data_IF_650033053063
#
_entry.id   IF_650033053063
#
_cell.length_a   1.000
_cell.length_b   1.000
_cell.length_c   1.000
_cell.angle_alpha   90.00
_cell.angle_beta   90.00
_cell.angle_gamma   90.00
#
_symmetry.space_group_name_H-M   'P 1'
#
loop_
_entity.id
_entity.type
_entity.pdbx_description
1 polymer ?
#
# COMPACT_ATOMS: atom_id res chain seq x y z
N UNK A 1 46.01 -1.75 31.09
CA UNK A 1 45.10 -0.50 30.50
C UNK A 1 45.70 -0.52 29.42
N UNK A 2 44.72 -1.05 28.91
CA UNK A 2 44.84 -0.99 27.27
C UNK A 2 43.50 -0.01 26.95
N UNK A 3 43.23 0.64 26.34
CA UNK A 3 41.93 1.62 25.72
C UNK A 3 41.80 1.09 24.57
N UNK A 4 40.65 0.65 23.88
CA UNK A 4 40.71 -0.03 22.99
C UNK A 4 39.52 1.40 22.50
N UNK A 5 39.68 2.38 22.27
CA UNK A 5 38.80 3.47 21.75
C UNK A 5 38.47 2.74 20.03
N UNK A 6 37.05 2.44 19.74
CA UNK A 6 36.38 2.31 18.81
C UNK A 6 36.15 3.60 18.41
N UNK A 7 36.51 3.47 16.85
CA UNK A 7 36.52 4.96 16.35
C UNK A 7 35.21 4.77 15.72
N UNK A 8 34.63 5.92 15.80
CA UNK A 8 33.37 6.97 15.53
C UNK A 8 33.09 6.99 14.48
N UNK A 9 32.96 6.27 13.75
CA UNK A 9 33.13 6.92 11.97
C UNK A 9 31.88 8.07 11.66
N UNK A 10 32.30 9.11 11.82
CA UNK A 10 31.76 10.44 11.07
C UNK A 10 31.44 10.53 9.97
N UNK A 11 30.45 10.85 9.36
CA UNK A 11 30.03 10.58 7.55
C UNK A 11 31.05 11.29 6.60
N UNK A 12 32.15 12.15 6.90
CA UNK A 12 33.31 12.10 6.56
C UNK A 12 34.26 11.12 5.79
N UNK A 13 33.90 9.67 6.45
CA UNK A 13 34.50 8.62 6.18
C UNK A 13 33.83 7.49 5.64
N UNK A 14 33.14 7.23 4.82
CA UNK A 14 32.46 6.31 4.49
C UNK A 14 32.68 6.82 3.07
N UNK A 15 33.36 5.31 2.41
CA UNK A 15 33.57 5.30 0.93
C UNK A 15 32.08 4.80 0.10
N UNK A 16 31.73 5.73 -0.66
CA UNK A 16 30.41 5.85 -1.55
C UNK A 16 30.13 4.04 -2.11
N UNK A 17 31.64 3.53 -2.76
CA UNK A 17 30.91 2.07 -2.92
C UNK A 17 31.20 0.81 -2.12
N UNK A 18 32.17 1.26 -1.34
CA UNK A 18 31.59 0.28 0.13
C UNK A 18 30.30 0.10 0.80
N UNK A 19 29.78 1.24 0.61
CA UNK A 19 28.47 1.71 1.68
C UNK A 19 27.04 1.26 0.46
N UNK A 20 27.46 1.26 -0.85
CA UNK A 20 26.76 0.35 -1.73
C UNK A 20 26.94 -0.78 -1.82
N UNK A 21 27.99 -1.26 -1.72
CA UNK A 21 27.63 -2.89 -1.70
C UNK A 21 27.14 -3.50 -0.44
N UNK A 22 27.81 -2.39 0.65
CA UNK A 22 26.80 -3.58 2.03
C UNK A 22 25.47 -3.65 2.07
N UNK A 23 24.85 -2.16 1.53
CA UNK A 23 23.57 -1.99 1.21
C UNK A 23 22.50 -3.28 0.70
N UNK A 24 23.31 -3.42 -0.81
CA UNK A 24 22.69 -4.22 -1.63
C UNK A 24 23.06 -5.77 -1.05
N UNK A 25 24.34 -6.40 -0.28
CA UNK A 25 24.83 -6.98 0.30
C UNK A 25 23.62 -7.91 1.22
N UNK A 26 23.15 -6.55 2.56
CA UNK A 26 22.49 -6.70 2.98
C UNK A 26 20.92 -7.23 2.75
N UNK A 27 20.68 -6.26 1.65
CA UNK A 27 18.85 -6.16 1.55
C UNK A 27 18.53 -6.74 -0.01
N UNK A 28 19.49 -7.16 -0.96
CA UNK A 28 19.66 -7.80 -2.22
C UNK A 28 18.59 -8.79 -1.90
N UNK A 29 18.35 -10.10 -0.56
CA UNK A 29 17.38 -11.26 -1.02
C UNK A 29 16.13 -10.70 -0.28
N UNK A 30 16.08 -9.55 0.27
CA UNK A 30 14.53 -9.23 0.98
C UNK A 30 13.97 -8.38 -0.08
N UNK A 31 14.70 -7.16 -0.84
CA UNK A 31 13.94 -6.04 -1.18
C UNK A 31 14.43 -5.98 -3.11
N UNK A 32 15.28 -7.24 -3.55
CA UNK A 32 15.82 -7.34 -4.78
C UNK A 32 14.83 -7.67 -5.91
N UNK A 33 14.57 -7.28 -6.84
CA UNK A 33 13.66 -7.76 -8.03
C UNK A 33 14.27 -7.90 -8.74
N UNK A 34 14.17 -9.19 -9.96
CA UNK A 34 15.08 -9.52 -11.25
C UNK A 34 15.25 -8.35 -12.51
N UNK A 35 14.62 -7.46 -11.94
CA UNK A 35 14.27 -6.16 -13.30
C UNK A 35 15.72 -4.97 -12.56
N UNK A 36 16.97 -5.62 -13.55
CA UNK A 36 17.68 -4.50 -13.55
C UNK A 36 17.76 -2.85 -14.19
N UNK A 37 17.99 -2.08 -13.34
CA UNK A 37 17.76 -0.97 -13.40
C UNK A 37 18.97 -0.39 -14.63
N UNK A 38 18.63 0.21 -15.47
CA UNK A 38 19.57 0.60 -16.71
C UNK A 38 19.29 2.08 -16.24
N UNK A 39 19.10 2.59 -15.21
CA UNK A 39 19.50 4.13 -14.53
C UNK A 39 21.01 4.41 -14.75
N UNK A 40 21.43 5.38 -15.07
CA UNK A 40 23.47 5.48 -14.90
C UNK A 40 22.67 6.46 -13.50
N UNK A 41 23.37 6.11 -12.38
CA UNK A 41 22.87 7.11 -11.10
C UNK A 41 24.68 7.93 -11.47
N UNK A 42 23.93 9.71 -11.33
CA UNK A 42 25.26 10.44 -10.99
C UNK A 42 25.39 10.82 -9.53
N UNK A 43 25.91 11.05 -8.88
CA UNK A 43 26.46 11.83 -7.29
C UNK A 43 25.63 13.31 -7.32
N UNK A 44 25.20 13.49 -6.49
CA UNK A 44 24.57 15.01 -6.74
C UNK A 44 24.34 15.37 -5.25
N UNK A 45 24.04 14.52 -3.99
CA UNK A 45 24.18 14.67 -2.76
C UNK A 45 25.13 14.56 -2.05
N UNK A 46 24.80 13.99 -0.51
CA UNK A 46 25.68 13.89 -0.12
C UNK A 46 25.78 12.18 -0.01
N UNK A 47 27.11 11.29 0.61
CA UNK A 47 27.47 10.17 -0.01
C UNK A 47 26.47 9.21 0.36
N UNK A 48 25.67 9.33 1.53
CA UNK A 48 25.00 8.10 2.19
C UNK A 48 23.52 8.61 1.95
N UNK A 49 23.04 9.18 0.89
CA UNK A 49 22.13 9.83 0.11
C UNK A 49 22.51 9.14 -1.25
N UNK A 50 23.61 9.69 -1.77
CA UNK A 50 23.67 8.72 -2.65
C UNK A 50 24.61 7.15 -3.06
N UNK A 51 24.92 7.12 -1.94
CA UNK A 51 24.85 5.14 -1.99
C UNK A 51 23.48 4.14 -1.58
N UNK A 52 22.70 5.10 -0.50
CA UNK A 52 21.62 4.33 -0.75
C UNK A 52 20.43 4.45 -2.06
N UNK A 53 20.44 5.53 -2.61
CA UNK A 53 19.42 5.46 -3.95
C UNK A 53 20.50 4.59 -4.76
N UNK A 54 21.49 4.74 -5.01
CA UNK A 54 22.43 3.76 -6.10
C UNK A 54 22.03 2.29 -5.84
N UNK A 55 22.22 2.14 -4.82
CA UNK A 55 21.59 0.37 -3.98
C UNK A 55 20.57 0.08 -4.51
N UNK A 56 19.56 0.98 -3.79
CA UNK A 56 18.28 0.69 -4.42
C UNK A 56 17.87 0.43 -6.14
N UNK A 57 18.31 1.39 -6.71
CA UNK A 57 18.38 1.25 -8.01
C UNK A 57 19.05 -0.11 -8.38
N UNK A 58 19.84 -0.84 -7.86
CA UNK A 58 20.34 -1.61 -8.46
C UNK A 58 19.73 -3.00 -7.54
N UNK A 59 18.85 -2.72 -6.65
CA UNK A 59 18.12 -3.94 -5.96
C UNK A 59 16.89 -3.59 -6.95
N UNK A 60 16.35 -2.89 -7.80
CA UNK A 60 14.90 -3.24 -8.71
C UNK A 60 14.16 -1.66 -8.31
N UNK A 61 14.42 -0.64 -7.46
CA UNK A 61 13.66 -0.02 -7.31
C UNK A 61 13.57 1.39 -8.07
N UNK A 62 12.35 1.64 -8.68
CA UNK A 62 12.05 2.82 -9.42
C UNK A 62 13.01 4.13 -8.65
N UNK A 63 12.53 4.99 -9.68
CA UNK A 63 13.70 6.54 -9.27
C UNK A 63 13.33 7.16 -8.15
N UNK A 64 12.20 6.83 -8.79
CA UNK A 64 11.39 8.31 -7.39
C UNK A 64 11.10 7.14 -5.95
N UNK A 65 11.38 5.86 -6.17
CA UNK A 65 11.21 5.00 -4.58
C UNK A 65 12.70 4.79 -4.26
N UNK A 66 13.44 4.94 -5.08
CA UNK A 66 15.07 4.95 -4.71
C UNK A 66 14.99 6.23 -4.55
N UNK A 67 14.83 7.31 -4.74
CA UNK A 67 15.10 9.29 -3.67
C UNK A 67 14.03 8.71 -2.63
N UNK A 68 13.57 8.29 -2.22
CA UNK A 68 12.57 8.29 -1.15
C UNK A 68 12.96 7.56 -0.65
N UNK A 69 13.52 6.48 -0.20
CA UNK A 69 14.48 5.10 0.50
C UNK A 69 16.30 6.29 1.06
N UNK A 70 16.71 7.11 0.02
CA UNK A 70 17.29 7.51 0.40
C UNK A 70 17.74 8.80 1.16
N UNK A 71 16.48 9.65 1.06
CA UNK A 71 16.29 10.39 2.10
C UNK A 71 16.06 10.10 3.13
N UNK A 72 14.92 8.90 3.34
CA UNK A 72 15.09 8.58 4.35
C UNK A 72 16.69 7.97 5.18
N UNK A 73 16.83 7.34 4.51
CA UNK A 73 18.44 6.49 4.97
C UNK A 73 19.02 8.10 6.00
N UNK A 74 19.58 9.16 5.13
CA UNK A 74 19.70 10.34 5.03
C UNK A 74 19.10 11.05 6.64
N UNK A 75 17.79 10.88 6.59
CA UNK A 75 17.14 11.43 7.96
C UNK A 75 17.67 10.36 8.94
N UNK A 76 17.25 8.82 8.56
CA UNK A 76 17.45 8.20 10.09
C UNK A 76 19.31 8.00 10.68
N UNK A 77 20.17 8.61 9.63
CA UNK A 77 21.61 9.03 9.58
C UNK A 77 21.69 9.89 10.63
N UNK A 78 20.77 11.20 10.30
CA UNK A 78 21.14 12.19 11.01
C UNK A 78 20.51 11.97 12.39
N UNK A 79 19.52 11.74 12.54
CA UNK A 79 18.71 10.99 13.33
C UNK A 79 19.72 9.92 14.43
N UNK A 80 20.22 9.03 13.95
CA UNK A 80 20.91 8.15 14.92
C UNK A 80 22.34 8.50 15.69
N UNK A 81 22.72 9.68 14.64
CA UNK A 81 24.26 9.93 14.79
C UNK A 81 25.43 9.07 13.50
N UNK A 82 24.74 7.77 13.28
CA UNK A 82 25.27 7.28 12.33
C UNK A 82 25.08 5.96 10.96
N UNK A 83 25.79 6.39 10.65
CA UNK A 83 25.23 5.29 9.23
C UNK A 83 25.57 4.03 9.11
N UNK A 84 24.76 3.19 9.24
CA UNK A 84 24.15 1.61 9.39
C UNK A 84 23.96 0.92 7.80
N UNK A 85 24.54 0.24 7.35
CA UNK A 85 23.91 -0.43 6.18
C UNK A 85 23.26 -1.55 6.33
N UNK A 86 23.40 -1.79 7.46
CA UNK A 86 22.51 -3.38 7.67
C UNK A 86 20.98 -3.03 8.03
N UNK A 87 20.74 -1.80 8.43
CA UNK A 87 19.69 -1.01 9.06
C UNK A 87 18.78 0.19 8.04
N UNK A 88 17.77 -1.15 7.50
CA UNK A 88 16.72 -0.28 6.54
C UNK A 88 15.78 0.16 7.46
N UNK A 89 15.45 1.66 6.65
CA UNK A 89 15.23 2.57 6.99
C UNK A 89 13.34 2.47 7.17
N UNK A 90 12.85 2.42 8.54
CA UNK A 90 11.64 2.28 9.07
C UNK A 90 10.75 2.67 9.55
N UNK A 91 11.41 3.57 10.10
CA UNK A 91 10.97 4.92 10.72
C UNK A 91 9.88 5.82 10.07
N UNK A 92 8.50 6.19 10.49
CA UNK A 92 7.86 6.96 9.44
C UNK A 92 8.72 8.28 9.45
N UNK A 93 8.76 8.81 10.48
CA UNK A 93 9.33 10.48 10.35
C UNK A 93 10.08 10.61 9.53
N UNK A 94 11.12 9.80 9.37
CA UNK A 94 12.14 9.55 8.50
C UNK A 94 12.40 9.78 7.11
N UNK A 95 10.80 9.14 6.64
CA UNK A 95 9.78 9.34 5.23
C UNK A 95 9.33 10.98 5.29
N UNK A 96 9.00 11.26 6.05
CA UNK A 96 8.08 12.88 6.47
C UNK A 96 6.92 12.53 6.95
N UNK A 97 6.37 10.90 7.25
CA UNK A 97 4.93 10.91 7.79
C UNK A 97 4.90 11.38 8.95
N UNK A 98 3.89 11.88 9.13
CA UNK A 98 3.35 12.50 9.97
C UNK A 98 2.15 11.65 10.69
N UNK A 99 2.02 11.81 12.35
CA UNK A 99 0.88 10.92 13.02
C UNK A 99 -0.32 11.47 12.57
N UNK A 100 -1.40 10.34 12.87
CA UNK A 100 -2.81 10.79 12.82
C UNK A 100 -3.64 10.86 13.97
N UNK A 101 -4.48 11.48 13.83
CA UNK A 101 -5.42 12.30 13.01
C UNK A 101 -4.95 13.35 12.91
N UNK A 102 -4.87 13.89 11.28
CA UNK A 102 -4.59 15.46 10.94
C UNK A 102 -5.75 16.30 10.73
N UNK A 103 -5.66 17.60 10.54
CA UNK A 103 -6.83 18.63 10.84
C UNK A 103 -7.76 18.20 9.18
N UNK A 104 -6.49 17.47 7.81
CA UNK A 104 -7.64 17.42 7.11
C UNK A 104 -7.58 16.23 6.54
N UNK A 105 -7.75 15.06 7.95
CA UNK A 105 -8.01 13.97 7.58
C UNK A 105 -9.19 13.91 7.00
N UNK A 106 -9.55 12.36 5.98
CA UNK A 106 -10.60 12.03 6.00
C UNK A 106 -11.38 10.67 7.15
N UNK A 107 -12.62 11.01 6.75
CA UNK A 107 -13.49 10.21 8.44
C UNK A 107 -12.73 8.53 8.35
N UNK A 108 -12.31 7.99 9.49
CA UNK A 108 -11.65 7.04 9.80
C UNK A 108 -12.59 5.85 9.05
N UNK A 109 -11.62 4.79 8.89
CA UNK A 109 -12.55 2.97 8.41
C UNK A 109 -11.79 2.28 9.37
N UNK A 110 -12.20 1.08 9.75
CA UNK A 110 -11.70 0.33 10.68
C UNK A 110 -10.46 -0.27 10.48
N UNK A 111 -9.61 -0.14 11.73
CA UNK A 111 -8.01 -0.35 11.25
C UNK A 111 -7.75 -1.73 10.67
N UNK A 112 -8.60 -2.59 10.63
CA UNK A 112 -8.64 -4.08 10.24
C UNK A 112 -10.00 -4.29 8.65
N UNK A 113 -9.86 -4.27 7.96
CA UNK A 113 -10.95 -3.76 6.68
C UNK A 113 -11.58 -5.64 6.53
N UNK A 114 -10.24 -6.38 6.88
CA UNK A 114 -10.43 -7.87 6.58
C UNK A 114 -10.27 -8.33 5.37
N UNK A 115 -11.25 -9.17 4.88
CA UNK A 115 -11.27 -9.70 3.47
C UNK A 115 -12.05 -8.32 2.81
N UNK A 116 -11.08 -8.26 1.57
CA UNK A 116 -12.00 -7.09 0.87
C UNK A 116 -11.97 -7.54 -0.53
N UNK A 117 -13.26 -7.76 -0.97
CA UNK A 117 -13.61 -8.10 -2.13
C UNK A 117 -13.33 -6.96 -3.26
N UNK A 118 -13.02 -6.76 -4.63
CA UNK A 118 -13.16 -5.97 -5.81
C UNK A 118 -14.01 -6.67 -6.84
N UNK A 119 -15.19 -6.16 -7.01
CA UNK A 119 -16.34 -6.72 -7.66
C UNK A 119 -16.66 -5.96 -8.88
N UNK A 120 -17.54 -7.03 -10.18
CA UNK A 120 -17.68 -6.08 -11.43
C UNK A 120 -18.72 -5.12 -11.64
N UNK A 121 -19.85 -5.75 -10.74
CA UNK A 121 -21.23 -4.91 -10.48
C UNK A 121 -21.76 -5.23 -8.82
N UNK A 122 -22.91 -4.34 -9.45
CA UNK A 122 -23.34 -4.61 -7.61
C UNK A 122 -24.50 -6.38 -7.54
N UNK A 123 -24.40 -6.39 -8.15
CA UNK A 123 -25.19 -8.03 -8.24
C UNK A 123 -24.17 -9.07 -7.22
N UNK A 124 -22.75 -9.00 -7.70
CA UNK A 124 -21.73 -9.51 -6.82
C UNK A 124 -21.33 -8.58 -6.07
N UNK A 125 -21.70 -7.52 -5.40
CA UNK A 125 -21.19 -7.03 -4.19
C UNK A 125 -22.26 -7.21 -3.79
N UNK A 126 -23.75 -7.37 -3.65
CA UNK A 126 -24.79 -7.83 -2.66
C UNK A 126 -24.57 -9.19 -2.47
N UNK A 127 -24.19 -10.30 -3.37
CA UNK A 127 -23.68 -11.94 -3.38
C UNK A 127 -22.84 -11.58 -1.99
N UNK A 128 -21.68 -10.45 -2.26
CA UNK A 128 -20.32 -10.95 -0.90
C UNK A 128 -20.88 -10.83 -0.15
N UNK A 129 -21.76 -9.39 0.18
CA UNK A 129 -21.56 -8.61 1.32
C UNK A 129 -23.10 -9.56 1.89
N UNK A 130 -23.91 -10.41 1.54
CA UNK A 130 -24.54 -10.89 2.36
C UNK A 130 -23.53 -12.46 2.10
N UNK A 131 -22.77 -13.05 1.84
CA UNK A 131 -21.94 -13.68 2.28
C UNK A 131 -21.01 -13.27 3.52
N UNK A 132 -21.25 -12.22 3.95
CA UNK A 132 -20.79 -11.70 5.47
C UNK A 132 -19.08 -11.15 4.81
N UNK A 133 -18.47 -10.96 3.51
CA UNK A 133 -17.67 -10.25 3.46
C UNK A 133 -17.28 -8.65 3.81
N UNK A 134 -16.50 -8.61 4.63
CA UNK A 134 -16.67 -6.87 5.58
C UNK A 134 -16.48 -5.78 4.91
N UNK A 135 -15.63 -6.47 3.61
CA UNK A 135 -15.36 -4.92 2.63
C UNK A 135 -15.38 -5.08 1.26
N UNK A 136 -16.11 -4.54 0.74
CA UNK A 136 -16.91 -4.87 -1.02
C UNK A 136 -16.95 -3.11 -1.43
N UNK A 137 -16.10 -3.76 -2.80
CA UNK A 137 -15.52 -2.30 -3.44
C UNK A 137 -16.18 -2.66 -5.03
N UNK A 138 -17.02 -1.73 -5.57
CA UNK A 138 -18.03 -1.71 -6.75
C UNK A 138 -16.58 -1.43 -7.92
N UNK A 139 -16.00 -2.21 -8.37
CA UNK A 139 -14.60 -1.83 -9.62
C UNK A 139 -16.01 -1.76 -10.97
N UNK A 140 -16.91 -0.63 -11.21
CA UNK A 140 -17.91 -0.68 -12.39
C UNK A 140 -16.91 -0.51 -13.83
N UNK A 141 -16.60 -0.64 -14.74
CA UNK A 141 -16.04 0.06 -15.53
C UNK A 141 -17.29 0.39 -16.83
N UNK A 142 -17.14 1.78 -16.98
CA UNK A 142 -18.37 2.23 -17.85
C UNK A 142 -18.01 3.92 -17.99
N UNK A 143 -17.95 4.30 -19.47
CA UNK A 143 -18.12 5.94 -19.33
C UNK A 143 -19.25 6.78 -19.38
N UNK A 144 -20.68 6.05 -19.38
CA UNK A 144 -21.68 6.69 -19.23
C UNK A 144 -22.18 6.88 -18.25
N UNK A 145 -22.16 8.01 -17.66
CA UNK A 145 -22.88 8.56 -16.23
C UNK A 145 -24.12 7.98 -16.14
N UNK A 146 -25.29 7.82 -17.05
CA UNK A 146 -26.52 7.08 -16.00
C UNK A 146 -26.38 5.81 -15.60
N UNK A 147 -25.22 4.94 -16.46
CA UNK A 147 -25.14 3.48 -16.02
C UNK A 147 -24.37 3.42 -14.98
N UNK A 148 -23.58 4.08 -14.60
CA UNK A 148 -22.87 4.67 -13.25
C UNK A 148 -23.83 4.59 -12.31
N UNK A 149 -24.04 5.86 -12.64
CA UNK A 149 -25.17 6.36 -11.51
C UNK A 149 -26.44 4.93 -10.99
N UNK A 150 -26.53 3.90 -11.80
CA UNK A 150 -27.58 3.00 -11.69
C UNK A 150 -27.13 1.97 -11.18
N UNK A 151 -25.60 1.56 -11.51
CA UNK A 151 -24.74 1.06 -10.56
C UNK A 151 -24.67 0.92 -9.34
N UNK A 152 -23.63 2.40 -9.34
CA UNK A 152 -23.57 2.47 -8.14
C UNK A 152 -24.71 2.60 -6.56
N UNK A 153 -25.52 3.17 -7.01
CA UNK A 153 -27.49 3.34 -6.46
C UNK A 153 -27.81 1.75 -6.13
N UNK A 154 -27.35 0.71 -7.09
CA UNK A 154 -27.70 -1.02 -7.15
C UNK A 154 -26.73 -1.34 -6.33
N UNK A 155 -25.59 -1.27 -6.15
CA UNK A 155 -24.52 -1.48 -5.26
C UNK A 155 -24.73 -0.67 -3.78
N UNK A 156 -25.23 0.43 -3.62
CA UNK A 156 -25.71 0.58 -1.69
C UNK A 156 -27.24 0.06 -1.41
N UNK A 157 -27.50 -0.11 -2.70
CA UNK A 157 -29.13 -0.71 -2.26
C UNK A 157 -28.65 -2.48 -1.60
N UNK A 158 -27.59 -2.98 -2.56
CA UNK A 158 -27.34 -4.39 -2.63
C UNK A 158 -26.69 -5.17 -1.15
N UNK A 159 -26.36 -3.59 -0.26
CA UNK A 159 -25.45 -3.79 1.05
C UNK A 159 -26.30 -3.38 1.99
N UNK A 160 -27.71 -2.95 1.94
CA UNK A 160 -28.25 -2.69 3.08
C UNK A 160 -28.94 -3.93 3.80
N UNK A 161 -28.79 -3.32 5.09
CA UNK A 161 -28.76 -5.04 5.76
C UNK A 161 -27.78 -6.01 6.37
N UNK A 162 -26.70 -5.43 5.73
CA UNK A 162 -25.62 -6.01 6.04
C UNK A 162 -24.59 -4.96 6.90
N UNK A 163 -23.21 -5.88 7.23
CA UNK A 163 -22.40 -4.86 7.86
C UNK A 163 -20.89 -4.81 7.20
N UNK A 164 -21.71 -5.12 5.68
CA UNK A 164 -20.23 -4.39 4.66
C UNK A 164 -20.06 -3.21 4.15
N UNK A 165 -18.44 -2.73 4.26
CA UNK A 165 -18.06 -1.64 4.26
C UNK A 165 -18.08 -0.87 2.49
N UNK A 166 -18.75 -0.74 1.98
CA UNK A 166 -18.92 -0.70 0.49
C UNK A 166 -17.95 0.82 -0.09
N UNK A 167 -17.21 0.66 -0.88
CA UNK A 167 -16.60 1.36 -1.58
C UNK A 167 -16.72 1.60 -2.83
N UNK A 168 -17.03 2.68 -3.87
CA UNK A 168 -16.99 2.89 -4.84
C UNK A 168 -15.34 3.13 -5.90
N UNK A 169 -15.30 2.34 -7.17
CA UNK A 169 -13.81 3.01 -7.42
C UNK A 169 -14.32 4.03 -8.95
N UNK A 170 -13.39 4.92 -8.53
CA UNK A 170 -12.90 6.15 -9.53
C UNK A 170 -13.86 6.75 -9.93
N UNK A 171 -15.67 6.14 -9.48
CA UNK A 171 -16.61 6.99 -9.88
C UNK A 171 -17.14 8.12 -8.31
N UNK A 172 -16.31 9.44 -8.00
CA UNK A 172 -16.29 9.32 -6.79
C UNK A 172 -17.54 10.87 -6.94
N UNK A 173 -18.00 11.53 -7.86
CA UNK A 173 -19.08 12.35 -8.43
C UNK A 173 -20.33 11.49 -7.98
N UNK A 174 -20.79 10.68 -8.60
CA UNK A 174 -21.63 9.61 -8.08
C UNK A 174 -21.62 8.81 -6.92
N UNK A 175 -20.79 8.60 -6.21
CA UNK A 175 -20.60 7.67 -4.82
C UNK A 175 -20.92 9.42 -3.84
N UNK A 176 -20.56 10.49 -4.42
CA UNK A 176 -21.36 11.18 -3.34
C UNK A 176 -22.33 11.53 -3.52
N UNK A 177 -23.58 11.80 -4.49
CA UNK A 177 -24.39 11.84 -4.89
C UNK A 177 -25.52 10.91 -4.28
N UNK A 178 -25.21 9.42 -4.46
CA UNK A 178 -25.18 8.41 -4.07
C UNK A 178 -25.21 8.46 -2.44
N UNK A 179 -24.81 8.84 -1.26
CA UNK A 179 -24.44 8.71 -0.58
C UNK A 179 -23.68 7.17 0.13
N UNK A 180 -22.69 7.42 -0.63
CA UNK A 180 -21.73 5.76 -0.03
C UNK A 180 -20.88 6.03 0.49
N UNK A 181 -20.40 4.83 1.54
CA UNK A 181 -19.70 5.05 2.76
C UNK A 181 -18.55 5.78 2.04
N UNK A 182 -17.69 5.45 1.28
CA UNK A 182 -16.63 5.53 0.68
C UNK A 182 -16.09 5.53 -0.63
N UNK A 183 -14.67 5.95 -1.10
CA UNK A 183 -14.32 5.75 -2.73
C UNK A 183 -13.19 5.26 -2.38
N UNK A 184 -12.43 5.23 -3.55
CA UNK A 184 -11.16 4.00 -3.68
C UNK A 184 -10.80 4.47 -5.16
N UNK A 185 -9.50 4.78 -5.20
CA UNK A 185 -9.32 6.13 -6.52
C UNK A 185 -7.42 5.45 -6.39
N UNK A 186 -7.29 5.92 -7.93
CA UNK A 186 -5.67 5.37 -8.18
C UNK A 186 -5.30 6.37 -8.26
N UNK A 187 -3.62 6.58 -8.24
CA UNK A 187 -2.52 7.70 -8.26
C UNK A 187 -3.07 8.47 -9.73
N UNK A 188 -3.40 8.27 -10.89
CA UNK A 188 -4.14 9.40 -11.79
C UNK A 188 -5.37 9.75 -11.53
N UNK A 189 -6.30 8.91 -10.85
CA UNK A 189 -7.42 10.12 -10.31
C UNK A 189 -7.47 11.07 -9.18
N UNK A 190 -5.81 11.08 -8.06
CA UNK A 190 -5.63 12.39 -7.58
C UNK A 190 -5.21 13.92 -8.31
N UNK A 191 -5.27 13.53 -9.62
CA UNK A 191 -4.71 15.16 -10.45
C UNK A 191 -5.92 15.73 -10.51
N UNK A 192 -7.32 14.63 -10.62
CA UNK A 192 -8.75 14.83 -11.19
C UNK A 192 -9.57 14.94 -10.56
N UNK A 193 -9.56 14.36 -9.18
CA UNK A 193 -10.67 14.22 -8.73
C UNK A 193 -10.64 15.65 -6.95
N UNK A 194 -11.83 15.79 -6.97
CA UNK A 194 -12.07 16.78 -6.28
C UNK A 194 -12.27 16.48 -4.63
N UNK A 195 -10.97 16.19 -3.92
CA UNK A 195 -10.73 15.65 -2.74
C UNK A 195 -11.54 16.41 -1.56
N UNK A 196 -11.73 17.59 -1.64
CA UNK A 196 -12.60 18.51 -0.66
C UNK A 196 -14.07 18.00 -0.90
N UNK A 197 -14.73 18.31 -2.18
CA UNK A 197 -16.05 17.62 -2.04
C UNK A 197 -16.70 16.44 -1.11
N UNK A 198 -15.50 15.32 -1.93
CA UNK A 198 -15.63 13.67 -1.03
C UNK A 198 -15.38 14.01 0.63
N UNK A 199 -14.21 14.73 1.20
CA UNK A 199 -14.32 14.89 2.35
C UNK A 199 -15.58 15.78 2.81
N UNK A 200 -16.13 17.00 2.42
CA UNK A 200 -17.31 17.46 2.78
C UNK A 200 -18.46 16.80 2.51
N UNK A 201 -18.50 15.81 1.94
CA UNK A 201 -19.52 14.77 1.64
C UNK A 201 -19.76 13.38 2.88
N UNK A 202 -18.76 13.44 3.82
CA UNK A 202 -17.90 12.78 4.64
C UNK A 202 -17.61 11.03 4.49
N UNK A 203 -17.53 11.43 2.68
CA UNK A 203 -16.99 9.59 2.32
C UNK A 203 -15.74 9.50 3.14
N UNK A 204 -15.37 8.19 3.10
CA UNK A 204 -14.20 8.04 3.22
C UNK A 204 -13.36 7.41 1.81
N UNK A 205 -11.87 8.18 2.41
CA UNK A 205 -10.87 7.81 0.67
C UNK A 205 -10.12 6.24 1.09
N UNK A 206 -10.30 5.58 0.00
CA UNK A 206 -9.17 4.45 0.19
C UNK A 206 -7.68 4.99 -1.35
N UNK A 207 -6.97 4.67 -1.28
CA UNK A 207 -5.51 5.53 -1.97
C UNK A 207 -4.87 4.23 -2.64
N UNK A 208 -5.06 3.36 -3.94
CA UNK A 208 -4.00 2.76 -4.56
C UNK A 208 -2.64 3.46 -4.44
N UNK A 209 -1.46 2.75 -4.39
CA UNK A 209 0.15 2.30 -4.27
C UNK A 209 0.76 1.76 -4.53
N UNK A 210 1.82 1.70 -5.42
CA UNK A 210 2.44 0.84 -6.16
C UNK A 210 4.14 0.88 -5.38
N UNK A 211 4.44 1.90 -5.13
CA UNK A 211 5.92 2.13 -4.37
C UNK A 211 6.18 3.06 -3.29
N UNK A 212 7.14 3.69 -2.65
CA UNK A 212 7.25 4.90 -1.47
C UNK A 212 7.05 5.88 -2.01
N UNK A 213 7.02 6.29 -3.43
CA UNK A 213 6.80 7.73 -3.57
C UNK A 213 5.34 7.73 -4.00
N UNK A 214 4.67 6.77 -3.95
CA UNK A 214 3.00 7.33 -4.26
C UNK A 214 2.49 6.85 -2.82
N UNK A 215 3.17 5.89 -2.01
CA UNK A 215 2.92 6.08 -0.43
C UNK A 215 3.06 7.27 0.04
N UNK A 216 4.10 8.36 0.42
CA UNK A 216 4.22 9.46 0.70
C UNK A 216 3.42 10.53 -0.18
N UNK A 217 2.88 10.43 -1.41
CA UNK A 217 1.76 11.16 -1.96
C UNK A 217 0.71 10.97 -1.50
N UNK A 218 0.29 9.27 -1.10
CA UNK A 218 -1.23 9.20 -0.24
C UNK A 218 -1.17 9.75 1.05
N UNK A 219 0.14 9.85 1.75
CA UNK A 219 0.46 9.55 2.91
C UNK A 219 0.13 11.49 3.13
N UNK A 220 -0.06 12.70 2.49
CA UNK A 220 0.29 13.45 2.32
C UNK A 220 -1.37 13.85 1.97
N UNK A 221 -2.07 13.49 1.78
CA UNK A 221 -3.45 13.66 2.01
C UNK A 221 -4.77 12.76 3.27
N UNK A 222 -4.06 12.42 3.57
CA UNK A 222 -4.53 11.21 4.91
C UNK A 222 -5.68 10.12 4.84
N UNK A 223 -5.80 9.59 3.57
CA UNK A 223 -6.72 9.11 3.25
C UNK A 223 -7.25 8.33 4.48
N UNK A 224 -8.08 7.43 5.02
CA UNK A 224 -8.75 6.91 5.15
C UNK A 224 -8.40 5.44 5.48
N UNK A 225 -7.56 4.74 4.33
CA UNK A 225 -6.63 3.74 4.18
C UNK A 225 -5.68 3.83 2.74
N UNK A 226 -4.81 3.22 3.14
CA UNK A 226 -4.01 2.61 1.75
C UNK A 226 -3.78 1.23 1.30
N UNK A 227 -4.27 1.02 0.25
CA UNK A 227 -3.88 0.23 -0.56
C UNK A 227 -2.50 -0.51 -1.33
N UNK A 228 -1.73 -1.06 -0.94
CA UNK A 228 -0.61 -1.32 -1.80
C UNK A 228 -0.48 -2.84 -2.35
N UNK A 229 -0.16 -1.97 -3.62
CA UNK A 229 0.62 -4.03 -4.77
C UNK A 229 0.72 -3.22 -6.09
N UNK A 230 1.24 -3.88 -7.02
CA UNK A 230 0.80 -5.29 -6.97
C UNK A 230 1.64 -6.28 -6.37
N UNK A 231 1.43 -7.16 -5.26
CA UNK A 231 2.37 -8.01 -4.23
C UNK A 231 2.76 -9.05 -5.01
N UNK A 232 2.01 -9.98 -5.84
CA UNK A 232 2.54 -10.53 -6.98
C UNK A 232 1.97 -10.29 -8.37
N UNK A 233 2.53 -10.92 -9.69
CA UNK A 233 2.05 -10.38 -10.56
C UNK A 233 0.59 -10.86 -10.96
N UNK A 234 -0.25 -10.18 -11.51
CA UNK A 234 -1.70 -9.95 -12.07
C UNK A 234 -1.81 -9.43 -13.57
N UNK A 235 -2.65 -9.77 -13.97
CA UNK A 235 -3.50 -9.53 -15.37
C UNK A 235 -4.57 -9.00 -15.49
N UNK A 236 -5.05 -8.54 -14.15
CA UNK A 236 -6.72 -7.83 -14.00
C UNK A 236 -5.96 -6.02 -14.60
N UNK A 237 -4.94 -5.64 -14.16
CA UNK A 237 -4.08 -4.01 -14.74
C UNK A 237 -3.05 -4.49 -15.10
N UNK A 238 -2.58 -3.84 -16.07
CA UNK A 238 -1.18 -3.40 -16.62
C UNK A 238 -0.39 -2.71 -15.64
N UNK A 239 0.48 -3.22 -14.99
CA UNK A 239 1.56 -2.43 -13.79
C UNK A 239 2.67 -1.70 -14.58
N UNK A 240 3.17 -1.14 -14.39
CA UNK A 240 4.08 -0.20 -15.10
C UNK A 240 5.44 -0.57 -13.53
N UNK A 241 5.08 -1.08 -12.70
CA UNK A 241 5.79 -1.17 -11.76
C UNK A 241 5.68 -3.08 -11.69
N UNK A 242 7.08 -3.89 -11.61
CA UNK A 242 6.92 -5.30 -10.79
C UNK A 242 6.68 -5.31 -9.60
N UNK A 243 6.23 -6.66 -9.89
CA UNK A 243 5.63 -7.08 -8.11
C UNK A 243 6.58 -6.82 -6.89
N UNK A 244 5.63 -6.05 -6.21
CA UNK A 244 6.69 -6.03 -5.30
C UNK A 244 7.33 -7.04 -4.00
N UNK A 245 6.38 -7.83 -3.87
CA UNK A 245 6.68 -8.78 -2.90
C UNK A 245 6.24 -8.89 -1.74
N UNK A 246 6.51 -10.04 -0.68
CA UNK A 246 6.24 -9.78 0.36
C UNK A 246 7.01 -8.95 1.57
N UNK A 247 8.41 -9.12 0.84
CA UNK A 247 9.35 -8.10 1.57
C UNK A 247 9.30 -7.24 1.60
N UNK A 248 9.09 -6.46 0.43
CA UNK A 248 8.92 -4.79 0.19
C UNK A 248 7.45 -4.46 1.34
N UNK A 249 6.46 -5.19 0.87
CA UNK A 249 5.37 -4.85 1.59
C UNK A 249 5.31 -5.21 3.39
N UNK A 250 6.08 -6.07 3.94
CA UNK A 250 6.59 -5.78 5.20
C UNK A 250 7.26 -4.35 5.86
N UNK A 251 8.29 -3.79 4.86
CA UNK A 251 9.11 -2.43 4.71
C UNK A 251 7.49 -1.46 4.68
N UNK A 252 6.77 -1.57 3.97
CA UNK A 252 5.77 -0.50 3.33
C UNK A 252 4.78 -0.49 4.96
N UNK A 253 4.56 -1.80 5.64
CA UNK A 253 3.98 -1.92 6.36
C UNK A 253 3.89 -1.01 7.49
N UNK A 254 5.38 -0.81 7.71
CA UNK A 254 6.30 -0.56 8.97
C UNK A 254 6.07 0.98 8.85
N UNK A 255 6.64 1.26 8.16
CA UNK A 255 6.11 2.72 8.39
C UNK A 255 4.73 3.75 7.79
N UNK A 256 3.80 2.69 7.48
CA UNK A 256 2.81 3.36 7.12
C UNK A 256 1.68 2.63 8.49
N UNK A 257 1.97 2.61 9.51
CA UNK A 257 1.83 1.41 10.77
C UNK A 257 0.29 2.50 11.31
N UNK A 258 0.52 3.34 11.20
CA UNK A 258 -1.01 4.30 11.91
C UNK A 258 -2.55 4.17 11.08
N UNK A 259 -2.28 3.92 9.38
CA UNK A 259 -3.16 3.74 8.94
C UNK A 259 -3.62 1.99 8.69
N UNK A 260 -5.10 2.09 8.45
CA UNK A 260 -5.19 0.77 7.16
C UNK A 260 -4.89 0.55 6.55
N UNK A 261 -4.29 -0.71 6.62
CA UNK A 261 -3.79 -0.78 5.20
C UNK A 261 -4.30 -2.53 4.43
N UNK A 262 -4.39 -2.20 3.46
CA UNK A 262 -4.66 -3.21 2.41
C UNK A 262 -3.88 -3.64 1.32
N UNK A 263 -3.62 -4.55 1.30
CA UNK A 263 -2.37 -5.44 0.34
C UNK A 263 -2.97 -6.26 -0.70
N UNK A 264 -3.02 -5.75 -2.03
CA UNK A 264 -3.71 -5.97 -3.44
C UNK A 264 -2.66 -6.42 -4.37
N UNK A 265 -2.81 -7.82 -5.13
CA UNK A 265 -2.42 -7.98 -6.04
C UNK A 265 -2.06 -9.48 -6.75
N UNK A 266 -2.97 -10.49 -7.20
CA UNK A 266 -2.20 -12.33 -7.50
C UNK A 266 -2.41 -12.89 -5.91
N UNK A 267 -3.27 -12.07 -4.98
CA UNK A 267 -3.59 -12.50 -3.76
C UNK A 267 -4.75 -13.93 -4.16
N UNK A 268 -4.12 -14.79 -3.71
CA UNK A 268 -5.09 -16.28 -3.24
C UNK A 268 -4.98 -16.65 -1.89
N UNK A 269 -5.79 -17.86 -1.74
CA UNK A 269 -5.59 -18.81 -0.23
C UNK A 269 -3.75 -19.28 -0.27
N UNK A 270 -3.24 -19.58 -1.11
CA UNK A 270 -1.95 -20.32 -0.89
C UNK A 270 -1.32 -19.45 -0.50
N UNK A 271 -1.24 -17.84 -0.83
CA UNK A 271 -0.15 -16.47 -0.61
C UNK A 271 -1.32 -15.89 0.85
N UNK A 272 -2.50 -16.03 0.96
CA UNK A 272 -2.60 -15.55 1.99
C UNK A 272 -1.77 -15.02 3.17
N UNK A 273 -1.26 -16.37 3.64
CA UNK A 273 -0.41 -16.64 4.90
C UNK A 273 0.87 -15.15 4.95
N UNK A 274 0.95 -15.99 4.08
CA UNK A 274 2.56 -14.75 3.43
C UNK A 274 2.04 -13.06 3.48
N UNK A 275 1.10 -12.88 2.78
CA UNK A 275 0.56 -11.81 3.12
C UNK A 275 0.71 -11.03 4.23
N UNK A 276 -0.26 -12.26 5.16
CA UNK A 276 -0.81 -11.27 6.19
C UNK A 276 0.61 -10.98 7.39
N UNK A 277 1.31 -12.07 6.85
CA UNK A 277 2.56 -11.98 7.89
C UNK A 277 3.07 -10.71 7.88
N UNK A 278 2.59 -9.88 7.11
CA UNK A 278 3.55 -8.96 6.57
C UNK A 278 3.66 -8.15 7.25
N UNK A 279 2.13 -7.63 8.13
CA UNK A 279 1.76 -7.01 8.84
C UNK A 279 0.46 -5.57 8.99
N UNK A 280 0.31 -6.34 7.40
CA UNK A 280 -1.35 -5.70 6.83
C UNK A 280 -2.54 -6.03 7.80
N UNK A 281 -3.43 -5.11 7.59
CA UNK A 281 -4.51 -5.70 8.44
C UNK A 281 -5.55 -6.40 7.68
N UNK A 282 -5.19 -5.92 6.12
CA UNK A 282 -6.60 -6.71 5.43
C UNK A 282 -5.79 -7.04 3.72
N UNK A 283 -6.33 -7.80 3.13
CA UNK A 283 -6.30 -8.34 2.14
C UNK A 283 -7.07 -8.33 1.13
N UNK A 284 -6.85 -8.12 0.06
CA UNK A 284 -7.78 -7.59 -1.39
C UNK A 284 -7.83 -8.48 -2.23
N UNK A 285 -9.07 -9.11 -2.60
CA UNK A 285 -8.95 -10.26 -3.61
C UNK A 285 -9.90 -10.07 -4.83
N UNK A 286 -9.32 -10.33 -6.39
CA UNK A 286 -10.87 -10.16 -7.23
C UNK A 286 -11.28 -11.43 -7.95
N UNK A 287 -9.88 -12.50 -8.50
CA UNK A 287 -10.26 -13.98 -9.23
C UNK A 287 -10.16 -14.49 -7.98
N UNK A 288 -10.00 -14.75 -7.10
CA UNK A 288 -9.85 -15.87 -6.36
C UNK A 288 -11.55 -15.70 -5.74
N UNK A 289 -12.19 -14.85 -5.51
CA UNK A 289 -13.71 -15.16 -5.50
C UNK A 289 -14.20 -15.28 -6.78
N UNK A 290 -14.23 -14.16 -7.93
CA UNK A 290 -15.24 -14.02 -9.30
C UNK A 290 -14.85 -15.79 -10.11
N UNK A 291 -13.78 -15.94 -9.92
CA UNK A 291 -13.59 -17.02 -10.65
C UNK A 291 -13.55 -18.87 -9.94
N UNK A 292 -14.27 -18.16 -8.36
CA UNK A 292 -14.09 -19.59 -7.72
C UNK A 292 -15.11 -20.83 -8.13
N UNK A 293 -15.79 -21.85 -8.10
CA UNK A 293 -16.66 -22.85 -8.07
C UNK A 293 -17.72 -22.50 -7.28
N UNK A 294 -17.63 -21.85 -5.99
CA UNK A 294 -18.14 -21.56 -4.91
C UNK A 294 -17.77 -20.45 -4.23
N UNK A 295 -18.00 -19.32 -4.74
CA UNK A 295 -17.06 -17.69 -4.27
C UNK A 295 -17.95 -17.65 -2.60
N UNK A 296 -19.19 -17.67 -2.09
CA UNK A 296 -19.71 -18.05 -1.12
C UNK A 296 -18.81 -18.48 -0.18
N UNK A 297 -18.21 -19.78 -0.13
CA UNK A 297 -17.84 -20.78 0.48
C UNK A 297 -16.28 -20.29 0.59
N UNK A 298 -15.65 -19.94 -0.60
CA UNK A 298 -14.27 -19.37 -0.68
C UNK A 298 -14.09 -17.83 -0.03
N UNK A 299 -15.28 -16.86 0.24
CA UNK A 299 -15.33 -16.09 1.07
C UNK A 299 -14.86 -16.22 1.84
N UNK A 300 -15.89 -17.06 2.83
CA UNK A 300 -15.57 -17.58 4.24
C UNK A 300 -14.76 -18.05 4.52
N UNK A 301 -14.09 -18.80 3.75
CA UNK A 301 -12.91 -19.48 4.03
C UNK A 301 -11.67 -18.64 3.92
N UNK A 302 -11.42 -17.74 2.99
CA UNK A 302 -10.56 -16.47 2.89
C UNK A 302 -10.52 -15.40 4.25
N UNK A 303 -12.12 -15.30 4.84
CA UNK A 303 -12.41 -14.55 5.92
C UNK A 303 -11.80 -15.11 6.96
N UNK A 304 -11.89 -15.89 7.37
CA UNK A 304 -11.84 -16.92 8.70
C UNK A 304 -10.08 -17.51 8.58
N UNK A 305 -9.34 -17.46 7.42
CA UNK A 305 -7.80 -17.54 7.59
C UNK A 305 -7.12 -16.40 8.16
N UNK A 306 -7.68 -14.75 7.44
CA UNK A 306 -7.67 -13.58 7.71
C UNK A 306 -7.87 -13.52 9.18
N UNK A 307 -9.46 -13.35 10.12
CA UNK A 307 -9.17 -13.69 11.38
C UNK A 307 -8.20 -14.45 12.12
N UNK A 308 -8.17 -15.57 11.85
CA UNK A 308 -6.65 -16.38 12.22
C UNK A 308 -5.45 -16.02 12.64
N UNK A 309 -4.93 -15.18 11.84
CA UNK A 309 -3.99 -15.31 11.51
C UNK A 309 -3.71 -13.91 12.32
N UNK A 310 -4.63 -12.44 12.02
CA UNK A 310 -4.85 -11.53 12.74
C UNK A 310 -4.88 -11.77 14.86
N UNK A 311 -5.37 -12.98 14.96
CA UNK A 311 -5.51 -13.71 16.12
C UNK A 311 -4.62 -13.97 16.70
N UNK A 312 -3.14 -14.34 16.10
CA UNK A 312 -2.21 -14.83 16.24
C UNK A 312 -1.25 -13.62 16.69
N UNK A 313 -1.49 -12.65 15.70
CA UNK A 313 -0.32 -11.60 15.99
C UNK A 313 -0.54 -10.09 16.69
N UNK A 314 -1.77 -10.96 17.99
CA UNK A 314 -2.15 -9.92 18.89
C UNK A 314 -1.04 -10.27 20.43
#
# INVERSE_FOLDING_TARGET
MTNTQNPQQTSDSIDHGTAVQAIVSTHQRTFGLETASTAVYRPAHNVIYDAANEACLRMGFIENDSACVAKAWQAQTERTGRFDAGLWPTEPSDFGIQPLPRTHSFAPCPQQLGLYAVLPDAAWVGRMAQAGVPTVQLRFKSEEPAAIAREVQAAIKAVQGTDALLFINDHWQAAIDAGAYGVHLGQEDLDIADLSAIRQAGLRLGLSTHGYAEMMRADAHAPSYIAMGAVFPTTLKRMLTAPQGTGRLSAYASILCDYPLVAIGGIDAARLPEVMASGVGSAAVVRALVAAADPEAEASRLQSEILKICALNR
#
